data_IF_733530601344
#
_entry.id   IF_733530601344
#
_cell.length_a   1.000
_cell.length_b   1.000
_cell.length_c   1.000
_cell.angle_alpha   90.00
_cell.angle_beta   90.00
_cell.angle_gamma   90.00
#
_symmetry.space_group_name_H-M   'P 1'
#
loop_
_entity.id
_entity.type
_entity.pdbx_description
1 polymer ?
#
# COMPACT_ATOMS: atom_id res chain seq x y z
N UNK A 1 -13.47 13.22 -0.53
CA UNK A 1 -13.30 12.79 1.09
C UNK A 1 -11.89 13.04 0.68
N UNK A 2 -10.61 13.41 1.91
CA UNK A 2 -9.45 13.34 1.71
C UNK A 2 -8.91 12.11 1.71
N UNK A 3 -7.78 12.26 1.09
CA UNK A 3 -6.62 10.96 0.91
C UNK A 3 -6.27 10.19 2.01
N UNK A 4 -5.98 10.79 3.09
CA UNK A 4 -5.96 10.51 4.49
C UNK A 4 -6.91 9.74 5.13
N UNK A 5 -8.01 10.28 4.95
CA UNK A 5 -9.32 9.28 5.37
C UNK A 5 -9.60 7.83 4.63
N UNK A 6 -9.37 8.35 3.35
CA UNK A 6 -9.21 6.74 2.73
C UNK A 6 -7.88 5.67 3.19
N UNK A 7 -7.19 6.50 3.22
CA UNK A 7 -6.01 5.65 4.41
C UNK A 7 -6.08 4.89 5.45
N UNK A 8 -6.74 6.32 6.27
CA UNK A 8 -7.06 5.02 7.40
C UNK A 8 -8.20 4.28 7.56
N UNK A 9 -9.20 4.33 6.98
CA UNK A 9 -10.05 3.16 6.19
C UNK A 9 -9.51 1.96 5.93
N UNK A 10 -8.79 2.06 5.26
CA UNK A 10 -7.33 0.81 4.84
C UNK A 10 -7.15 0.22 5.97
N UNK A 11 -6.26 1.09 6.71
CA UNK A 11 -5.71 0.80 7.90
C UNK A 11 -6.94 -0.01 8.72
N UNK A 12 -8.17 0.81 9.06
CA UNK A 12 -8.98 -0.03 10.04
C UNK A 12 -9.56 -1.63 9.87
N UNK A 13 -9.67 -1.53 8.36
CA UNK A 13 -10.30 -2.16 7.63
C UNK A 13 -9.31 -3.12 6.24
N UNK A 14 -8.34 -3.53 6.38
CA UNK A 14 -7.54 -4.14 5.69
C UNK A 14 -8.06 -5.16 5.27
N UNK A 15 -8.98 -6.10 6.20
CA UNK A 15 -9.81 -7.73 5.76
C UNK A 15 -10.88 -7.41 4.83
N UNK A 16 -11.55 -6.26 4.41
CA UNK A 16 -12.76 -5.92 3.35
C UNK A 16 -12.07 -5.14 2.10
N UNK A 17 -10.49 -4.92 2.18
CA UNK A 17 -10.18 -3.76 0.94
C UNK A 17 -9.56 -4.98 -0.13
N UNK A 18 -10.06 -4.99 -0.99
CA UNK A 18 -9.51 -5.67 -2.22
C UNK A 18 -7.64 -5.30 -2.26
N UNK A 19 -6.76 -6.53 -2.85
CA UNK A 19 -5.36 -6.12 -3.17
C UNK A 19 -5.11 -4.90 -4.22
N UNK A 20 -5.70 -4.84 -5.31
CA UNK A 20 -6.00 -4.03 -6.13
C UNK A 20 -5.66 -2.90 -5.50
N UNK A 21 -6.92 -2.57 -4.64
CA UNK A 21 -7.13 -1.11 -4.03
C UNK A 21 -6.06 -0.75 -3.21
N UNK A 22 -5.69 -1.20 -2.57
CA UNK A 22 -4.71 -1.55 -1.55
C UNK A 22 -3.62 -0.67 -2.37
N UNK A 23 -3.25 -1.97 -3.28
CA UNK A 23 -1.70 -1.44 -4.12
C UNK A 23 -1.60 -0.03 -4.94
N UNK A 24 -3.18 0.33 -5.82
CA UNK A 24 -3.76 1.88 -6.44
C UNK A 24 -2.95 2.80 -5.56
N UNK A 25 -3.67 2.56 -3.98
CA UNK A 25 -3.24 3.57 -2.89
C UNK A 25 -1.37 3.64 -2.77
N UNK A 26 -1.36 2.72 -2.43
CA UNK A 26 -0.13 2.54 -1.79
C UNK A 26 0.98 3.22 -3.33
N UNK A 27 0.71 2.82 -5.02
CA UNK A 27 1.37 3.20 -5.53
C UNK A 27 1.52 5.25 -5.46
N UNK A 28 0.44 5.53 -4.85
CA UNK A 28 0.15 7.03 -5.21
C UNK A 28 0.87 7.99 -3.85
N UNK A 29 0.67 7.14 -2.78
CA UNK A 29 1.64 7.79 -1.70
C UNK A 29 3.05 7.54 -1.53
N UNK A 30 3.34 6.35 -2.45
CA UNK A 30 4.90 6.12 -2.67
C UNK A 30 5.59 7.24 -3.07
N UNK A 31 4.81 8.31 -4.19
CA UNK A 31 5.57 9.08 -4.95
C UNK A 31 5.71 10.18 -3.98
N UNK A 32 4.83 10.08 -2.85
CA UNK A 32 4.99 11.31 -1.65
C UNK A 32 6.21 11.23 -0.91
N UNK A 33 6.92 10.21 -0.67
CA UNK A 33 8.02 9.73 -0.01
C UNK A 33 9.45 10.08 -0.62
N UNK A 34 10.24 11.05 0.16
CA UNK A 34 11.49 11.93 -0.17
C UNK A 34 12.59 10.98 -0.45
N UNK A 35 12.63 9.06 -0.19
CA UNK A 35 13.57 8.68 -0.67
C UNK A 35 13.18 7.64 -1.61
N UNK A 36 14.30 8.14 -2.97
CA UNK A 36 14.18 7.19 -3.92
C UNK A 36 14.25 5.47 -4.01
N UNK A 37 15.30 5.49 -2.84
CA UNK A 37 15.14 3.87 -2.22
C UNK A 37 14.06 3.13 -1.97
N UNK A 38 13.34 4.10 -0.94
CA UNK A 38 12.08 3.55 -0.73
C UNK A 38 10.88 3.66 -1.83
N UNK A 39 10.69 4.22 -3.00
CA UNK A 39 10.04 4.10 -4.02
C UNK A 39 10.34 3.06 -5.16
N UNK A 40 11.79 3.13 -5.05
CA UNK A 40 12.20 1.57 -5.93
C UNK A 40 12.07 0.48 -5.25
N UNK A 41 12.28 0.13 -3.90
CA UNK A 41 11.92 -1.02 -3.29
C UNK A 41 10.14 -1.30 -3.35
N UNK A 42 9.64 -0.34 -3.20
CA UNK A 42 8.01 -0.30 -3.23
C UNK A 42 7.40 -0.76 -4.79
N UNK A 43 8.11 0.12 -5.80
CA UNK A 43 8.11 -0.35 -7.22
C UNK A 43 8.24 -1.90 -7.21
N UNK A 44 9.17 -2.18 -6.96
CA UNK A 44 9.76 -3.72 -7.18
C UNK A 44 8.79 -4.66 -6.71
N UNK A 45 7.97 -4.14 -5.28
CA UNK A 45 7.19 -4.99 -4.65
C UNK A 45 6.17 -5.29 -5.22
N UNK A 46 5.37 -4.34 -5.57
CA UNK A 46 4.44 -4.24 -6.00
C UNK A 46 3.74 -4.89 -7.66
N UNK A 47 5.18 -4.35 -8.37
CA UNK A 47 5.30 -5.04 -9.42
C UNK A 47 5.04 -6.79 -9.10
N UNK A 48 5.80 -7.20 -7.84
CA UNK A 48 6.02 -9.02 -7.65
C UNK A 48 4.76 -9.50 -6.75
N UNK A 49 3.86 -8.45 -6.37
CA UNK A 49 2.45 -8.93 -5.80
C UNK A 49 1.59 -8.74 -7.27
N UNK A 50 1.80 -8.22 -7.77
CA UNK A 50 0.96 -8.29 -9.28
C UNK A 50 1.01 -9.23 -10.18
N UNK A 51 1.77 -10.03 -9.57
CA UNK A 51 2.12 -11.26 -10.53
C UNK A 51 1.66 -12.60 -9.97
N UNK A 52 1.14 -12.30 -8.33
CA UNK A 52 -0.03 -13.12 -7.85
C UNK A 52 -1.31 -13.51 -8.10
N UNK A 53 -1.56 -14.54 -8.41
CA UNK A 53 -2.32 -14.79 -9.13
C UNK A 53 -3.71 -15.04 -8.08
N UNK A 54 -3.75 -15.32 -6.75
CA UNK A 54 -4.48 -15.69 -5.57
C UNK A 54 -4.54 -14.47 -4.97
N UNK A 55 -5.42 -14.18 -4.91
CA UNK A 55 -5.97 -13.12 -4.04
C UNK A 55 -5.50 -13.37 -2.34
N UNK A 56 -5.69 -14.47 -2.18
CA UNK A 56 -5.57 -14.64 -0.37
C UNK A 56 -4.39 -14.67 -0.44
N UNK A 57 -2.78 -15.01 -0.87
CA UNK A 57 -1.42 -14.58 -1.34
C UNK A 57 -1.46 -13.73 -1.16
N UNK A 58 -2.09 -12.72 -2.39
CA UNK A 58 -1.66 -11.37 -2.75
C UNK A 58 -1.68 -10.65 -1.36
N UNK A 59 -3.02 -10.57 -0.84
CA UNK A 59 -3.27 -10.10 0.17
C UNK A 59 -2.65 -10.21 1.58
N UNK A 60 -1.73 -11.26 1.79
CA UNK A 60 -0.78 -11.67 2.84
C UNK A 60 0.76 -10.63 2.47
N UNK A 61 0.68 -10.47 1.35
CA UNK A 61 2.18 -9.46 0.67
C UNK A 61 1.66 -8.54 1.12
N UNK A 62 0.21 -7.91 0.40
CA UNK A 62 -0.21 -6.60 0.83
C UNK A 62 -0.15 -5.62 2.28
N UNK A 63 -0.50 -6.87 3.52
CA UNK A 63 -0.43 -6.98 4.94
C UNK A 63 0.88 -6.63 5.05
N UNK A 64 1.60 -7.27 4.32
CA UNK A 64 3.39 -6.72 4.74
C UNK A 64 3.72 -5.10 4.71
N UNK A 65 3.22 -4.57 3.85
CA UNK A 65 3.25 -3.01 3.01
C UNK A 65 2.39 -2.00 3.79
N UNK A 66 1.44 -2.50 4.84
CA UNK A 66 0.79 -1.59 5.97
C UNK A 66 1.61 -0.78 6.18
N UNK A 67 2.45 -1.23 7.34
CA UNK A 67 3.18 -0.09 7.87
C UNK A 67 3.99 1.19 6.88
N UNK A 68 3.94 1.43 5.58
CA UNK A 68 4.25 2.37 4.65
C UNK A 68 2.82 3.11 4.63
N UNK A 69 1.79 2.95 4.85
CA UNK A 69 0.20 4.07 4.98
C UNK A 69 0.72 4.55 6.15
N UNK A 70 0.77 3.47 7.19
CA UNK A 70 1.26 4.37 8.72
C UNK A 70 1.89 5.74 8.41
N UNK A 71 3.49 5.40 8.18
CA UNK A 71 4.55 5.87 7.88
C UNK A 71 4.27 7.88 6.88
N UNK A 72 3.51 7.04 5.95
CA UNK A 72 2.94 8.28 5.05
C UNK A 72 2.11 8.79 6.06
N UNK A 73 0.83 8.56 6.89
CA UNK A 73 0.06 9.36 8.45
C UNK A 73 1.19 9.96 8.95
N UNK A 74 2.25 9.50 9.40
CA UNK A 74 3.18 9.90 10.26
C UNK A 74 3.93 11.09 9.68
N UNK A 75 4.00 11.12 8.27
CA UNK A 75 5.11 12.26 7.75
C UNK A 75 3.85 13.40 7.23
N UNK A 76 2.89 13.51 7.65
CA UNK A 76 1.81 14.82 7.74
C UNK A 76 1.75 15.47 8.77
#
# INVERSE_FOLDING_TARGET
>A
MSFEIKIKTILDNFDDVSSDEFLEILDQIMLKFRSNLTVEYLKGKIQKINEITIEFEKKKHCKLLLPYFDWYLQGL
#
